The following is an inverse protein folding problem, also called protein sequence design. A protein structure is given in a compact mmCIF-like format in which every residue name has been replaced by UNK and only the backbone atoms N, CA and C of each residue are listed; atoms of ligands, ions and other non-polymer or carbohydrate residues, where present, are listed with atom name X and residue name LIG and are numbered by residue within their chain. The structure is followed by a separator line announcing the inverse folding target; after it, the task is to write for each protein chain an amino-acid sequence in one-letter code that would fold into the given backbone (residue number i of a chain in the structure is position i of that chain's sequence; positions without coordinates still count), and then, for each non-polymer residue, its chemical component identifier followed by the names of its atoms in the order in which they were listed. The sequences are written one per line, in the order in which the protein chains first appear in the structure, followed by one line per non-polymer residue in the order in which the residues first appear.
data_IF_440271336464
#
_entry.id   IF_440271336464
#
_cell.length_a   1.000
_cell.length_b   1.000
_cell.length_c   1.000
_cell.angle_alpha   90.00
_cell.angle_beta   90.00
_cell.angle_gamma   90.00
#
_symmetry.space_group_name_H-M   'P 1'
#
loop_
_entity.id
_entity.type
_entity.pdbx_description
1 polymer ?
#
# COMPACT_ATOMS: atom_id res chain seq x y z
N UNK A 1 -6.09 -22.73 -8.05
CA UNK A 1 -7.59 -22.10 -6.52
C UNK A 1 -8.40 -21.27 -7.79
N UNK A 2 -9.69 -21.49 -7.91
CA UNK A 2 -10.43 -20.49 -8.43
C UNK A 2 -11.43 -19.56 -7.60
N UNK A 3 -11.37 -18.30 -7.98
CA UNK A 3 -11.68 -17.17 -7.64
C UNK A 3 -12.66 -16.77 -8.11
N UNK A 4 -13.83 -15.67 -7.61
CA UNK A 4 -14.53 -15.28 -8.50
C UNK A 4 -14.40 -13.56 -8.05
N UNK A 5 -14.85 -12.60 -8.12
CA UNK A 5 -15.46 -11.20 -8.15
C UNK A 5 -16.14 -10.82 -7.11
N UNK A 6 -16.66 -10.70 -6.13
CA UNK A 6 -17.84 -10.69 -5.18
C UNK A 6 -17.90 -9.51 -5.31
N UNK A 7 -17.33 -8.69 -5.28
CA UNK A 7 -17.51 -6.93 -5.25
C UNK A 7 -16.80 -5.98 -5.83
N UNK A 8 -17.01 -4.81 -6.58
CA UNK A 8 -16.42 -3.71 -7.06
C UNK A 8 -16.33 -2.75 -6.76
N UNK A 9 -15.37 -2.17 -5.67
CA UNK A 9 -15.32 -0.57 -4.92
C UNK A 9 -14.53 0.24 -5.44
N UNK A 10 -14.94 1.43 -5.36
CA UNK A 10 -14.03 2.61 -5.40
C UNK A 10 -13.30 2.75 -4.29
N UNK A 11 -12.23 2.92 -4.48
CA UNK A 11 -11.01 3.28 -3.48
C UNK A 11 -10.95 2.48 -2.19
N UNK A 12 -9.55 2.58 -1.48
CA UNK A 12 -9.29 1.68 -0.64
C UNK A 12 -10.06 1.54 0.49
N UNK A 13 -10.76 2.38 1.61
CA UNK A 13 -11.71 2.21 2.33
C UNK A 13 -13.06 1.79 1.72
N UNK A 14 -13.52 1.47 0.83
CA UNK A 14 -14.54 0.59 0.03
C UNK A 14 -14.46 -0.81 0.18
N UNK A 15 -12.99 -0.82 -0.27
CA UNK A 15 -12.52 -2.60 -0.68
C UNK A 15 -12.64 -2.92 1.08
N UNK A 16 -11.60 -1.94 1.83
CA UNK A 16 -11.77 -2.42 3.01
C UNK A 16 -12.97 -2.75 4.35
N UNK A 17 -14.04 -1.79 3.93
CA UNK A 17 -15.26 -2.28 4.47
C UNK A 17 -15.88 -3.45 3.65
N UNK A 18 -15.73 -3.50 2.33
CA UNK A 18 -16.43 -5.01 1.94
C UNK A 18 -15.55 -6.35 2.60
N UNK A 19 -14.44 -5.83 2.94
CA UNK A 19 -13.55 -7.37 3.52
C UNK A 19 -13.55 -7.45 5.14
N UNK A 20 -14.05 -6.42 5.61
CA UNK A 20 -14.51 -6.25 7.25
C UNK A 20 -15.61 -6.57 7.32
N UNK A 21 -17.00 -6.64 6.03
CA UNK A 21 -18.17 -7.42 6.27
C UNK A 21 -17.82 -8.82 6.04
N UNK A 22 -16.85 -9.29 5.37
CA UNK A 22 -16.85 -10.91 5.07
C UNK A 22 -17.64 -11.18 3.29
N UNK A 23 -17.12 -10.03 2.64
CA UNK A 23 -17.49 -10.01 1.58
C UNK A 23 -16.43 -11.27 0.40
N UNK A 24 -15.51 -10.90 1.42
CA UNK A 24 -14.26 -11.55 0.75
C UNK A 24 -13.01 -11.24 1.25
N UNK A 25 -11.87 -11.46 0.65
CA UNK A 25 -10.46 -11.23 0.67
C UNK A 25 -9.88 -9.83 -0.22
N UNK A 26 -8.91 -9.28 0.01
CA UNK A 26 -8.39 -8.33 -0.94
C UNK A 26 -6.93 -8.15 -0.71
N UNK A 27 -5.69 -7.84 -1.77
CA UNK A 27 -4.46 -6.87 -1.38
C UNK A 27 -4.47 -5.96 -0.85
N UNK A 28 -3.65 -5.71 0.47
CA UNK A 28 -3.56 -4.25 1.02
C UNK A 28 -2.01 -4.27 1.29
N UNK A 29 -1.66 -3.26 1.48
CA UNK A 29 -0.37 -2.27 2.30
C UNK A 29 -0.72 -3.18 3.45
N UNK A 30 0.27 -3.26 3.65
CA UNK A 30 0.76 -3.96 5.46
C UNK A 30 0.88 -2.87 6.42
N UNK A 31 0.89 -1.71 5.93
CA UNK A 31 0.45 -0.28 6.77
C UNK A 31 -0.69 -0.19 6.92
N UNK A 32 -1.60 -0.60 5.72
CA UNK A 32 -3.13 -0.23 6.28
C UNK A 32 -4.29 -1.56 6.80
N UNK A 33 -3.62 -2.48 7.24
CA UNK A 33 -3.96 -3.51 8.02
C UNK A 33 -3.69 -3.01 9.32
N UNK A 34 -5.48 -2.92 10.04
CA UNK A 34 -5.85 -2.55 11.53
C UNK A 34 -5.95 -4.20 12.23
N UNK A 35 -5.91 -3.74 13.50
CA UNK A 35 -6.41 -4.98 14.27
C UNK A 35 -7.47 -6.15 13.78
N UNK A 36 -8.43 -5.64 13.34
CA UNK A 36 -9.70 -6.50 13.17
C UNK A 36 -9.20 -6.70 11.77
N UNK A 37 -8.48 -7.35 11.12
CA UNK A 37 -8.55 -7.78 9.94
C UNK A 37 -6.88 -8.62 9.89
N UNK A 38 -6.84 -9.80 9.49
CA UNK A 38 -5.82 -11.05 9.69
C UNK A 38 -4.90 -10.84 8.14
N UNK A 39 -3.65 -11.11 8.39
CA UNK A 39 -3.23 -11.61 6.64
C UNK A 39 -3.40 -12.57 6.67
N UNK A 40 -3.53 -13.49 5.44
CA UNK A 40 -3.47 -14.83 4.94
C UNK A 40 -2.19 -15.57 5.15
N UNK A 41 -2.09 -16.96 5.50
CA UNK A 41 -1.09 -17.65 5.53
C UNK A 41 -0.53 -17.58 4.10
N UNK A 42 0.65 -17.96 3.80
CA UNK A 42 1.20 -18.09 2.34
C UNK A 42 0.52 -19.87 2.27
N UNK A 43 0.62 -20.09 2.97
CA UNK A 43 0.01 -21.52 2.66
C UNK A 43 -1.65 -22.14 2.17
N UNK A 44 -1.97 -20.95 2.03
CA UNK A 44 -3.45 -20.80 1.38
C UNK A 44 -3.47 -20.86 -0.35
N UNK A 45 -2.74 -20.91 -0.96
CA UNK A 45 -2.54 -21.44 -2.07
C UNK A 45 -2.60 -19.95 -2.74
N UNK A 46 -2.48 -19.24 -2.49
CA UNK A 46 -2.36 -17.76 -3.73
C UNK A 46 -1.13 -17.75 -4.28
N UNK A 47 -0.76 -16.62 -4.99
CA UNK A 47 0.47 -16.51 -5.59
C UNK A 47 0.91 -15.56 -4.93
N UNK A 48 2.56 -15.23 -4.52
CA UNK A 48 3.28 -14.25 -4.23
C UNK A 48 2.69 -13.00 -5.20
N UNK A 49 2.76 -12.20 -3.99
CA UNK A 49 2.97 -10.69 -4.31
C UNK A 49 3.83 -9.82 -4.56
N UNK A 50 3.96 -9.08 -5.77
CA UNK A 50 5.27 -8.52 -6.14
C UNK A 50 5.28 -7.54 -4.91
N UNK A 51 6.94 -6.95 -5.12
CA UNK A 51 7.02 -5.71 -4.06
C UNK A 51 6.28 -4.54 -4.59
N UNK A 52 6.06 -3.48 -3.87
CA UNK A 52 5.33 -2.66 -4.41
C UNK A 52 6.45 -1.25 -3.40
N UNK A 53 6.60 -0.44 -4.27
CA UNK A 53 7.87 0.87 -4.30
C UNK A 53 6.88 2.12 -4.47
N UNK A 54 6.75 2.87 -3.38
CA UNK A 54 6.70 4.23 -3.51
C UNK A 54 7.52 5.56 -3.11
N UNK A 55 7.66 6.49 -4.72
CA UNK A 55 8.07 7.56 -5.34
C UNK A 55 7.98 8.75 -4.21
N UNK A 56 8.61 9.54 -4.14
CA UNK A 56 8.49 11.27 -3.34
C UNK A 56 8.54 11.43 -4.35
N UNK A 57 7.45 12.12 -5.35
CA UNK A 57 7.44 12.89 -6.19
C UNK A 57 7.34 14.51 -5.99
N UNK A 58 8.11 15.38 -5.69
CA UNK A 58 8.30 17.07 -5.25
C UNK A 58 7.41 17.98 -6.54
N UNK A 59 6.40 18.06 -6.46
CA UNK A 59 6.33 19.67 -6.99
C UNK A 59 7.51 20.61 -7.68
N UNK A 60 7.57 20.52 -9.10
CA UNK A 60 8.38 21.26 -9.45
C UNK A 60 8.28 23.20 -9.18
N UNK A 61 7.25 22.95 -9.35
CA UNK A 61 6.55 24.87 -9.20
C UNK A 61 6.79 25.30 -7.77
N UNK A 62 6.94 24.00 -6.51
CA UNK A 62 7.08 24.64 -5.31
C UNK A 62 8.12 24.87 -4.47
N UNK A 63 8.07 25.84 -3.81
CA UNK A 63 9.12 26.98 -3.00
C UNK A 63 10.18 25.64 -2.40
N UNK A 64 11.59 25.56 -3.25
CA UNK A 64 12.83 24.68 -2.53
C UNK A 64 12.80 24.25 -1.18
N UNK A 65 13.35 25.16 -0.29
CA UNK A 65 13.37 24.95 0.71
C UNK A 65 12.24 24.36 1.59
N UNK A 66 10.91 24.76 1.82
CA UNK A 66 9.57 24.19 2.12
C UNK A 66 9.50 22.55 1.40
N UNK A 67 9.25 22.57 0.38
CA UNK A 67 9.65 21.05 -0.43
C UNK A 67 10.32 20.37 0.08
N UNK A 68 11.57 20.31 0.25
CA UNK A 68 12.57 19.88 1.31
C UNK A 68 12.27 19.18 2.62
N UNK A 69 12.49 20.59 3.10
CA UNK A 69 11.89 20.29 4.53
C UNK A 69 10.63 19.34 4.92
N UNK A 70 9.41 19.24 3.86
CA UNK A 70 8.69 18.34 3.70
C UNK A 70 8.96 16.96 3.43
N UNK A 71 9.72 16.99 2.47
CA UNK A 71 10.29 15.58 1.87
C UNK A 71 11.02 14.75 3.02
N UNK A 72 11.91 15.53 3.99
CA UNK A 72 12.85 15.22 5.37
C UNK A 72 11.55 14.62 5.83
N UNK A 73 10.69 15.50 6.37
CA UNK A 73 9.96 15.04 7.05
C UNK A 73 9.24 13.61 7.24
N UNK A 74 9.01 13.58 5.45
CA UNK A 74 7.88 12.23 5.04
C UNK A 74 9.27 11.03 5.36
N UNK A 75 10.11 11.38 4.70
CA UNK A 75 11.16 10.23 4.31
C UNK A 75 11.70 9.85 6.88
N UNK A 76 11.81 10.86 7.18
CA UNK A 76 12.02 10.17 8.80
C UNK A 76 10.89 9.54 9.59
N UNK A 77 9.94 9.72 9.22
CA UNK A 77 8.85 8.82 9.55
C UNK A 77 8.42 7.27 9.25
N UNK A 78 9.38 7.55 7.70
CA UNK A 78 9.61 6.30 7.14
C UNK A 78 10.26 5.44 7.52
N UNK A 79 10.23 4.11 6.45
CA UNK A 79 11.56 3.43 6.22
C UNK A 79 11.76 3.51 4.58
N UNK A 80 12.55 4.55 4.13
CA UNK A 80 12.86 4.95 3.15
C UNK A 80 13.39 3.69 2.64
N UNK A 81 13.36 2.97 1.22
CA UNK A 81 14.20 2.15 0.53
C UNK A 81 15.05 3.19 -0.39
N UNK A 82 16.47 2.90 -0.06
CA UNK A 82 17.31 3.72 -0.82
C UNK A 82 17.27 2.65 -2.47
N UNK A 83 16.74 4.08 -3.96
CA UNK A 83 16.41 3.21 -4.83
C UNK A 83 18.14 2.48 -4.76
N UNK A 84 18.03 1.21 -6.00
CA UNK A 84 18.80 0.51 -6.32
C UNK A 84 19.33 1.87 -7.77
N UNK A 85 20.84 2.03 -7.58
CA UNK A 85 21.18 2.87 -9.26
C UNK A 85 20.74 1.99 -10.50
N UNK A 86 19.88 2.92 -10.87
CA UNK A 86 19.31 2.64 -12.44
C UNK A 86 20.79 2.45 -13.08
N UNK A 87 21.20 1.03 -13.42
CA UNK A 87 22.36 0.80 -14.45
C UNK A 87 21.94 1.52 -15.71
#
# INVERSE_FOLDING_TARGET
MRSRITCVARGVNGVLTAVRAGLGIAVFARSLLSSDIVELPASTGFPALPALDLVLLPNPRAPEQPAAALTSAILSRGVPLTPEPSS
#
